data_IF_810245681838
#
_entry.id   IF_810245681838
#
_cell.length_a   1.000
_cell.length_b   1.000
_cell.length_c   1.000
_cell.angle_alpha   90.00
_cell.angle_beta   90.00
_cell.angle_gamma   90.00
#
_symmetry.space_group_name_H-M   'P 1'
#
loop_
_entity.id
_entity.type
_entity.pdbx_description
1 polymer ?
#
# COMPACT_ATOMS: atom_id res chain seq x y z
N UNK A 1 9.44 -24.58 20.07
CA UNK A 1 8.98 -23.52 19.43
C UNK A 1 9.57 -23.41 18.38
N UNK A 2 8.89 -22.94 16.89
CA UNK A 2 9.09 -23.07 15.40
C UNK A 2 9.80 -21.55 15.59
N UNK A 3 10.79 -21.46 14.54
CA UNK A 3 11.53 -20.54 13.82
C UNK A 3 10.55 -18.70 13.08
N UNK A 4 9.51 -19.28 13.07
CA UNK A 4 8.30 -18.47 12.21
C UNK A 4 7.76 -17.28 12.15
N UNK A 5 8.02 -16.85 13.26
CA UNK A 5 7.93 -15.33 13.56
C UNK A 5 9.05 -14.22 14.07
N UNK A 6 9.82 -14.36 12.70
CA UNK A 6 11.12 -13.04 12.31
C UNK A 6 9.72 -12.59 11.52
N UNK A 7 8.93 -11.45 12.50
CA UNK A 7 8.40 -10.46 12.50
C UNK A 7 9.26 -9.02 11.75
N UNK A 8 9.43 -8.92 10.26
CA UNK A 8 10.00 -8.03 9.28
C UNK A 8 9.25 -6.59 9.63
N UNK A 9 8.96 -6.23 10.45
CA UNK A 9 8.65 -4.73 11.22
C UNK A 9 9.11 -3.71 10.35
N UNK A 10 8.62 -4.01 9.02
CA UNK A 10 9.23 -2.30 7.60
C UNK A 10 8.06 -1.41 7.62
N UNK A 11 8.18 -0.81 8.05
CA UNK A 11 6.66 0.73 8.09
C UNK A 11 5.34 0.55 8.02
N UNK A 12 5.04 0.68 9.33
CA UNK A 12 3.63 1.37 9.80
C UNK A 12 2.43 0.63 9.49
N UNK A 13 2.20 -0.17 9.04
CA UNK A 13 1.19 -0.49 8.12
C UNK A 13 0.97 -2.10 8.73
N UNK A 14 0.07 -2.59 9.70
CA UNK A 14 -0.47 -4.02 9.99
C UNK A 14 -0.48 -4.74 8.18
N UNK A 15 0.10 -5.95 8.26
CA UNK A 15 -0.27 -6.75 6.65
C UNK A 15 -1.48 -6.88 7.07
N UNK A 16 -3.00 -7.33 7.91
CA UNK A 16 -4.06 -7.27 7.90
C UNK A 16 -4.44 -5.88 7.08
N UNK A 17 -4.10 -4.98 7.16
CA UNK A 17 -4.76 -3.66 6.52
C UNK A 17 -4.42 -3.32 5.22
N UNK A 18 -3.50 -4.22 4.73
CA UNK A 18 -2.86 -4.46 3.26
C UNK A 18 -4.05 -5.51 2.96
N UNK A 19 -4.53 -6.46 3.72
CA UNK A 19 -5.61 -7.77 3.11
C UNK A 19 -6.86 -6.49 2.57
N UNK A 20 -7.09 -5.73 3.26
CA UNK A 20 -8.12 -4.73 2.95
C UNK A 20 -8.28 -4.26 1.36
N UNK A 21 -6.83 -4.07 1.13
CA UNK A 21 -6.70 -3.90 -0.27
C UNK A 21 -7.13 -4.50 -1.67
N UNK A 22 -7.50 -3.89 -2.68
CA UNK A 22 -7.13 -4.52 -3.56
C UNK A 22 -5.27 -4.73 -4.14
N UNK A 23 -5.31 -5.94 -5.16
CA UNK A 23 -4.25 -6.32 -5.44
C UNK A 23 -3.61 -5.35 -5.98
N UNK A 24 -4.32 -4.34 -7.08
CA UNK A 24 -3.48 -3.18 -7.46
C UNK A 24 -3.11 -1.73 -6.71
N UNK A 25 -4.12 -1.44 -5.55
CA UNK A 25 -3.93 -1.05 -4.36
C UNK A 25 -2.76 -1.39 -3.81
N UNK A 26 -2.95 -2.18 -3.18
CA UNK A 26 -1.73 -3.08 -2.49
C UNK A 26 0.06 -2.57 -2.77
N UNK A 27 -0.11 -3.16 -4.32
CA UNK A 27 0.98 -2.99 -5.35
C UNK A 27 1.66 -2.00 -5.75
N UNK A 28 0.80 -0.84 -5.22
CA UNK A 28 1.09 0.57 -5.77
C UNK A 28 1.70 1.56 -4.28
N UNK A 29 0.41 0.77 -3.80
CA UNK A 29 0.85 1.26 -2.23
C UNK A 29 2.41 0.71 -1.66
N UNK A 30 2.12 -0.20 -1.70
CA UNK A 30 3.63 -1.33 -1.46
C UNK A 30 5.06 -0.34 -2.17
N UNK A 31 4.86 -0.49 -3.50
CA UNK A 31 5.61 0.19 -4.37
C UNK A 31 6.21 1.88 -4.25
N UNK A 32 4.67 2.44 -3.67
CA UNK A 32 5.25 3.84 -3.17
C UNK A 32 5.30 4.67 -1.96
N UNK A 33 4.87 4.40 -1.12
CA UNK A 33 4.32 4.61 0.51
C UNK A 33 5.87 3.92 0.82
N UNK A 34 5.69 2.34 0.81
CA UNK A 34 6.60 1.39 1.63
C UNK A 34 7.92 1.33 0.54
N UNK A 35 7.81 1.58 -0.81
CA UNK A 35 8.98 1.49 -1.82
C UNK A 35 9.68 2.66 -1.47
N UNK A 36 10.70 2.32 -2.83
CA UNK A 36 11.26 3.81 -3.35
C UNK A 36 10.94 4.35 -4.28
N UNK A 37 9.77 3.97 -5.38
CA UNK A 37 9.53 4.61 -6.37
C UNK A 37 8.01 6.17 -6.05
N UNK A 38 8.23 6.98 -6.49
CA UNK A 38 7.06 8.26 -6.84
C UNK A 38 6.29 7.65 -8.09
N UNK A 39 5.12 8.25 -7.46
CA UNK A 39 3.94 8.13 -8.18
C UNK A 39 3.88 8.08 -9.61
N UNK A 40 5.21 9.04 -10.15
CA UNK A 40 4.83 9.38 -11.66
C UNK A 40 5.93 8.22 -12.24
N UNK A 41 7.02 7.84 -11.28
CA UNK A 41 8.17 6.88 -11.49
C UNK A 41 7.21 5.62 -11.97
N UNK A 42 6.78 5.39 -10.80
CA UNK A 42 6.13 3.96 -10.53
C UNK A 42 5.19 3.72 -12.06
N UNK A 43 4.31 5.05 -12.33
CA UNK A 43 3.02 4.71 -13.44
C UNK A 43 4.11 5.16 -15.01
N UNK A 44 5.26 5.34 -14.86
CA UNK A 44 6.33 4.97 -16.08
C UNK A 44 6.52 3.40 -16.09
N UNK A 45 7.31 3.06 -15.06
CA UNK A 45 7.97 1.76 -15.09
C UNK A 45 6.87 0.41 -15.38
N UNK A 46 5.79 1.04 -14.74
CA UNK A 46 4.60 -0.20 -15.27
C UNK A 46 3.52 0.16 -15.89
N UNK A 47 3.88 0.98 -17.41
CA UNK A 47 3.44 1.69 -17.97
C UNK A 47 1.42 2.13 -18.00
N UNK A 48 1.78 2.33 -16.78
CA UNK A 48 0.44 3.07 -15.97
C UNK A 48 0.23 4.80 -16.15
N UNK A 49 -1.11 4.82 -16.16
CA UNK A 49 -1.52 6.59 -15.91
C UNK A 49 -1.37 6.95 -14.95
N UNK A 50 -0.13 8.44 -14.69
CA UNK A 50 -0.14 8.38 -13.37
C UNK A 50 -1.33 9.22 -12.50
N UNK A 51 -2.26 9.39 -13.20
CA UNK A 51 -3.75 9.19 -12.76
C UNK A 51 -4.53 8.17 -12.12
N UNK A 52 -4.13 7.02 -12.65
CA UNK A 52 -4.65 5.25 -12.16
C UNK A 52 -3.94 5.48 -11.36
N UNK A 53 -2.21 5.64 -11.11
CA UNK A 53 -1.52 5.30 -9.99
C UNK A 53 -1.92 6.18 -8.67
N UNK A 54 -2.15 7.33 -8.64
CA UNK A 54 -2.81 8.12 -7.56
C UNK A 54 -4.29 7.99 -7.56
N UNK A 55 -5.30 7.77 -7.86
CA UNK A 55 -6.19 7.20 -7.70
C UNK A 55 -6.33 6.27 -6.63
N UNK A 56 -5.51 4.97 -7.39
CA UNK A 56 -5.08 3.79 -6.33
C UNK A 56 -4.56 4.03 -4.87
N UNK A 57 -3.73 4.88 -4.95
CA UNK A 57 -3.05 5.26 -3.61
C UNK A 57 -4.16 6.32 -3.26
N UNK A 58 -5.07 6.84 -3.43
CA UNK A 58 -6.50 7.87 -3.05
C UNK A 58 -7.38 6.98 -2.22
N UNK A 59 -7.96 5.69 -2.90
CA UNK A 59 -8.06 4.71 -2.12
C UNK A 59 -7.34 4.10 -1.48
N UNK A 60 -6.51 3.34 -1.63
CA UNK A 60 -5.58 2.59 -0.61
C UNK A 60 -5.41 3.28 0.98
N UNK A 61 -5.20 4.85 0.93
CA UNK A 61 -5.12 5.87 1.86
C UNK A 61 -6.95 5.88 2.47
N UNK A 62 -7.60 6.07 1.95
CA UNK A 62 -9.43 5.87 2.26
C UNK A 62 -9.66 4.35 3.03
N UNK A 63 -9.04 3.30 2.72
CA UNK A 63 -9.25 2.45 3.29
C UNK A 63 -8.29 2.16 4.59
N UNK A 64 -6.95 2.78 4.25
CA UNK A 64 -5.98 2.35 5.70
C UNK A 64 -6.25 3.14 6.70
N UNK A 65 -6.76 4.36 6.26
CA UNK A 65 -6.94 5.54 7.42
C UNK A 65 -8.39 5.75 7.95
N UNK A 66 -9.31 4.94 7.32
CA UNK A 66 -11.06 4.48 7.33
C UNK A 66 -11.81 4.41 8.77
N UNK A 67 -10.75 3.49 9.15
CA UNK A 67 -10.75 2.78 10.69
C UNK A 67 -10.43 3.32 11.81
N UNK A 68 -10.62 4.86 11.88
CA UNK A 68 -10.45 5.83 12.90
C UNK A 68 -12.25 6.81 13.26
N UNK A 69 -13.24 5.94 12.55
CA UNK A 69 -14.41 6.61 13.07
C UNK A 69 -15.59 5.32 13.89
N UNK A 70 -14.92 4.95 14.60
CA UNK A 70 -16.20 3.72 15.61
C UNK A 70 -16.49 5.37 16.28
N UNK A 71 -17.48 5.60 16.33
CA UNK A 71 -18.23 6.59 17.11
C UNK A 71 -19.64 6.44 17.36
#
# INVERSE_FOLDING_TARGET
>A
MSLSDFESADAGVDEDDLEQLTEAEREVYESTVLGEYGVREYGRETDRRPGTVGNLLARARETLGGDEDDV
#
